data_IF_548700333470
#
_entry.id   IF_548700333470
#
_cell.length_a   1.000
_cell.length_b   1.000
_cell.length_c   1.000
_cell.angle_alpha   90.00
_cell.angle_beta   90.00
_cell.angle_gamma   90.00
#
_symmetry.space_group_name_H-M   'P 1'
#
loop_
_entity.id
_entity.type
_entity.pdbx_description
1 polymer ?
#
# COMPACT_ATOMS: atom_id res chain seq x y z
N UNK A 1 -13.79 79.08 -28.70
CA UNK A 1 -13.36 77.76 -27.70
C UNK A 1 -12.96 76.41 -28.27
N UNK A 2 -11.59 76.63 -27.55
CA UNK A 2 -10.63 75.46 -27.72
C UNK A 2 -11.30 73.93 -27.64
N UNK A 3 -11.29 73.44 -28.31
CA UNK A 3 -11.88 71.80 -28.25
C UNK A 3 -10.80 71.07 -26.30
N UNK A 4 -11.29 70.83 -25.19
CA UNK A 4 -10.92 70.78 -24.52
C UNK A 4 -10.68 68.58 -24.80
N UNK A 5 -11.39 68.29 -25.57
CA UNK A 5 -11.83 67.22 -25.35
C UNK A 5 -10.72 66.05 -25.83
N UNK A 6 -9.33 66.61 -25.87
CA UNK A 6 -8.50 66.09 -26.18
C UNK A 6 -7.33 65.60 -24.89
N UNK A 7 -7.36 66.45 -23.82
CA UNK A 7 -6.94 66.79 -22.92
C UNK A 7 -7.35 65.22 -22.08
N UNK A 8 -8.57 65.39 -21.61
CA UNK A 8 -9.52 64.52 -20.92
C UNK A 8 -9.26 62.87 -21.39
N UNK A 9 -9.03 62.54 -22.91
CA UNK A 9 -8.64 61.56 -23.70
C UNK A 9 -7.59 61.31 -23.23
N UNK A 10 -6.27 61.83 -22.84
CA UNK A 10 -5.00 61.73 -22.82
C UNK A 10 -4.76 61.24 -21.37
N UNK A 11 -5.67 62.33 -20.35
CA UNK A 11 -5.83 61.61 -18.58
C UNK A 11 -6.09 60.26 -18.55
N UNK A 12 -7.21 59.93 -19.41
CA UNK A 12 -7.89 58.77 -19.39
C UNK A 12 -7.22 57.18 -19.82
N UNK A 13 -6.55 57.87 -20.59
CA UNK A 13 -5.30 56.80 -21.65
C UNK A 13 -4.10 56.53 -20.18
N UNK A 14 -3.59 57.49 -19.65
CA UNK A 14 -2.62 57.48 -18.64
C UNK A 14 -3.28 57.19 -17.10
N UNK A 15 -4.15 56.98 -17.35
CA UNK A 15 -4.60 56.35 -15.84
C UNK A 15 -5.02 54.61 -15.72
N UNK A 16 -5.68 54.37 -17.51
CA UNK A 16 -5.76 52.56 -17.52
C UNK A 16 -4.41 52.29 -17.65
N UNK A 17 -3.28 53.26 -18.44
CA UNK A 17 -2.07 52.09 -18.24
C UNK A 17 -1.41 52.61 -16.57
N UNK A 18 -1.85 53.42 -16.02
CA UNK A 18 -1.24 53.00 -14.55
C UNK A 18 -1.57 52.25 -13.49
N UNK A 19 -3.06 51.77 -13.76
CA UNK A 19 -4.04 50.59 -13.11
C UNK A 19 -3.44 49.05 -14.11
N UNK A 20 -3.30 49.09 -15.49
CA UNK A 20 -2.47 48.17 -16.04
C UNK A 20 -1.12 47.76 -15.54
N UNK A 21 -0.50 48.63 -15.33
CA UNK A 21 1.05 48.62 -14.95
C UNK A 21 1.08 47.99 -13.29
N UNK A 22 0.09 48.59 -12.51
CA UNK A 22 0.05 48.30 -10.70
C UNK A 22 -0.27 46.65 -11.06
N UNK A 23 -1.61 46.19 -12.22
CA UNK A 23 -1.96 45.05 -12.02
C UNK A 23 -1.17 43.97 -12.45
N UNK A 24 -0.03 44.16 -13.42
CA UNK A 24 0.72 43.44 -13.89
C UNK A 24 1.97 43.36 -13.14
N UNK A 25 2.33 44.65 -12.10
CA UNK A 25 3.05 44.15 -11.18
C UNK A 25 2.82 43.22 -9.89
N UNK A 26 1.59 43.49 -9.46
CA UNK A 26 0.60 42.89 -8.57
C UNK A 26 0.81 41.30 -8.92
N UNK A 27 0.78 41.23 -10.07
CA UNK A 27 0.79 39.36 -10.78
C UNK A 27 2.43 38.97 -10.75
N UNK A 28 3.11 39.75 -11.20
CA UNK A 28 4.79 39.36 -11.04
C UNK A 28 5.07 38.67 -9.86
N UNK A 29 4.42 40.09 -9.09
CA UNK A 29 5.11 39.82 -7.59
C UNK A 29 4.39 38.69 -6.90
N UNK A 30 2.93 38.21 -7.36
CA UNK A 30 2.29 36.95 -7.01
C UNK A 30 3.41 35.88 -7.25
N UNK A 31 3.15 35.93 -8.65
CA UNK A 31 4.19 34.51 -9.25
C UNK A 31 5.47 33.99 -8.69
N UNK A 32 6.23 35.10 -8.27
CA UNK A 32 7.61 35.49 -7.75
C UNK A 32 7.33 34.82 -6.63
N UNK A 33 6.53 35.21 -5.72
CA UNK A 33 6.31 34.86 -3.77
C UNK A 33 5.58 33.36 -3.94
N UNK A 34 4.79 32.86 -4.89
CA UNK A 34 4.41 31.67 -5.20
C UNK A 34 5.40 30.66 -5.47
N UNK A 35 6.29 31.20 -6.73
CA UNK A 35 7.85 30.32 -7.09
C UNK A 35 8.33 29.61 -5.67
N UNK A 36 8.92 31.41 -4.93
CA UNK A 36 9.50 31.09 -3.73
C UNK A 36 8.53 29.94 -2.60
N UNK A 37 7.63 30.10 -2.22
CA UNK A 37 7.10 29.22 -1.59
C UNK A 37 7.25 27.63 -1.92
N UNK A 38 7.23 27.44 -3.12
CA UNK A 38 7.10 26.15 -3.97
C UNK A 38 8.24 25.55 -3.52
N UNK A 39 9.61 26.37 -3.61
CA UNK A 39 10.69 26.60 -4.02
C UNK A 39 11.36 26.05 -2.36
N UNK A 40 10.47 26.10 -1.60
CA UNK A 40 11.16 26.36 -0.01
C UNK A 40 10.28 24.95 0.63
N UNK A 41 9.25 24.89 -0.02
CA UNK A 41 8.04 24.06 0.45
C UNK A 41 8.95 22.62 -0.48
N UNK A 42 9.68 22.64 -1.86
CA UNK A 42 10.62 21.20 -1.80
C UNK A 42 11.45 21.29 -1.31
N UNK A 43 12.51 22.09 -1.09
CA UNK A 43 13.71 21.74 0.05
C UNK A 43 13.36 21.36 1.12
N UNK A 44 12.45 21.68 1.97
CA UNK A 44 11.63 20.98 3.20
C UNK A 44 11.50 19.84 3.03
N UNK A 45 10.81 19.54 2.16
CA UNK A 45 9.86 18.08 2.02
C UNK A 45 11.34 17.63 1.83
N UNK A 46 12.37 17.68 0.65
CA UNK A 46 13.33 16.78 0.49
C UNK A 46 14.64 16.79 1.85
N UNK A 47 14.41 17.88 2.89
CA UNK A 47 14.80 17.75 3.88
C UNK A 47 14.80 16.15 5.17
N UNK A 48 13.25 16.81 5.13
CA UNK A 48 12.82 15.75 5.83
C UNK A 48 12.46 13.91 4.98
N UNK A 49 13.05 13.88 3.75
CA UNK A 49 13.12 12.88 2.81
C UNK A 49 14.61 12.41 3.57
N UNK A 50 15.92 13.14 3.04
CA UNK A 50 16.87 12.68 3.86
C UNK A 50 17.05 12.01 5.19
N UNK A 51 16.32 12.48 6.07
CA UNK A 51 16.32 11.81 7.53
C UNK A 51 15.52 11.13 8.29
N UNK A 52 14.38 10.33 7.29
CA UNK A 52 13.34 9.32 7.95
C UNK A 52 13.55 8.17 7.12
N UNK A 53 13.75 7.02 7.62
CA UNK A 53 13.17 5.93 7.01
C UNK A 53 11.26 5.63 6.69
N UNK A 54 11.65 5.23 5.72
CA UNK A 54 10.19 5.01 4.70
C UNK A 54 8.88 4.84 5.98
N UNK A 55 9.02 4.12 6.73
CA UNK A 55 7.97 3.71 7.79
C UNK A 55 7.74 5.27 8.18
N UNK A 56 8.48 6.06 9.24
CA UNK A 56 8.67 7.33 9.72
C UNK A 56 8.08 8.08 8.97
N UNK A 57 8.82 7.93 7.71
CA UNK A 57 8.15 8.96 6.35
C UNK A 57 6.39 9.07 6.44
N UNK A 58 5.92 7.97 6.64
CA UNK A 58 4.74 7.74 5.65
C UNK A 58 3.74 7.75 6.99
N UNK A 59 4.25 7.70 8.60
CA UNK A 59 3.62 7.94 9.60
C UNK A 59 3.41 9.51 10.14
N UNK A 60 4.43 10.22 9.52
CA UNK A 60 3.92 11.36 9.47
C UNK A 60 3.54 12.26 8.61
N UNK A 61 3.02 11.72 7.49
CA UNK A 61 1.95 12.21 6.55
C UNK A 61 0.93 11.03 5.99
N UNK A 62 0.11 10.51 6.71
CA UNK A 62 -0.78 9.52 6.53
C UNK A 62 -1.93 10.21 6.96
N UNK A 63 -2.15 11.42 7.52
CA UNK A 63 -3.43 12.56 7.34
C UNK A 63 -3.69 12.96 6.00
N UNK A 64 -2.53 12.98 5.50
CA UNK A 64 -2.40 13.73 3.79
C UNK A 64 -3.29 13.20 3.13
N UNK A 65 -4.01 14.58 2.13
CA UNK A 65 -5.25 13.59 1.16
C UNK A 65 -4.37 12.75 0.39
N UNK A 66 -5.19 11.93 -0.23
CA UNK A 66 -5.17 10.73 -1.01
C UNK A 66 -4.03 10.06 -0.26
N UNK A 67 -3.54 9.96 0.49
CA UNK A 67 -2.54 8.74 1.63
C UNK A 67 -3.46 7.80 1.71
N UNK A 68 -4.94 7.83 2.73
CA UNK A 68 -5.79 7.17 2.98
C UNK A 68 -4.96 5.87 3.92
N UNK A 69 -4.32 6.39 4.73
CA UNK A 69 -3.58 5.32 5.85
C UNK A 69 -4.20 5.43 6.85
N UNK A 70 -5.14 4.71 7.42
CA UNK A 70 -5.49 4.18 9.25
C UNK A 70 -4.66 3.74 9.90
N UNK A 71 -4.64 4.12 11.19
CA UNK A 71 -3.99 3.45 12.40
C UNK A 71 -4.92 2.75 13.10
N UNK A 72 -4.61 1.68 13.13
CA UNK A 72 -5.28 0.41 14.03
C UNK A 72 -4.92 0.40 15.63
N UNK A 73 -5.23 1.20 16.41
CA UNK A 73 -5.16 1.37 17.74
C UNK A 73 -6.09 1.40 18.92
N UNK A 74 -6.09 1.21 20.11
CA UNK A 74 -7.33 0.76 20.90
C UNK A 74 -8.18 2.67 20.91
N UNK A 75 -7.61 3.62 20.58
CA UNK A 75 -8.63 4.28 20.56
C UNK A 75 -9.29 4.67 19.21
N UNK A 76 -8.93 3.90 18.29
CA UNK A 76 -10.14 3.69 17.28
C UNK A 76 -10.13 2.35 17.06
N UNK A 77 -11.45 1.99 18.47
CA UNK A 77 -11.72 0.78 18.74
C UNK A 77 -12.87 0.64 17.01
N UNK A 78 -13.37 1.12 16.60
CA UNK A 78 -14.46 1.01 15.36
C UNK A 78 -13.58 -0.31 14.58
N UNK A 79 -12.09 -0.18 14.09
CA UNK A 79 -11.13 -1.38 13.17
C UNK A 79 -11.32 -2.44 14.09
N UNK A 80 -11.29 -2.82 15.47
CA UNK A 80 -11.31 -3.81 15.87
C UNK A 80 -10.20 -4.69 15.83
N UNK A 81 -8.84 -4.16 15.44
CA UNK A 81 -7.47 -4.35 15.90
C UNK A 81 -6.98 -3.44 16.73
N UNK A 82 -6.06 -4.11 17.81
CA UNK A 82 -4.96 -2.59 18.51
C UNK A 82 -3.76 -3.30 18.17
N UNK A 83 -3.27 -3.33 17.13
CA UNK A 83 -1.59 -3.51 16.86
C UNK A 83 -0.65 -2.42 16.59
N UNK A 84 -1.20 -1.28 16.94
CA UNK A 84 -0.84 -0.19 16.22
C UNK A 84 0.56 -0.39 14.87
N UNK A 85 -0.45 -0.98 14.15
CA UNK A 85 -0.35 -0.97 12.65
C UNK A 85 -1.02 0.14 11.97
N UNK A 86 -0.20 1.18 10.81
CA UNK A 86 -1.08 1.61 10.14
C UNK A 86 -1.72 0.69 8.56
N UNK A 87 -2.65 0.57 8.19
CA UNK A 87 -2.80 0.19 6.80
C UNK A 87 -3.73 1.24 6.02
N UNK A 88 -3.21 0.96 4.46
CA UNK A 88 -3.58 1.50 3.32
C UNK A 88 -5.09 1.26 2.82
N UNK A 89 -5.94 1.77 3.05
CA UNK A 89 -7.80 1.44 2.55
C UNK A 89 -7.91 2.06 1.37
N UNK A 90 -9.24 2.24 0.84
CA UNK A 90 -9.96 2.39 -0.44
C UNK A 90 -9.57 1.68 -1.71
N UNK A 91 -10.34 2.52 -2.91
CA UNK A 91 -10.49 2.41 -4.12
C UNK A 91 -9.06 2.23 -4.12
N UNK A 92 -8.56 3.90 -4.23
CA UNK A 92 -6.72 3.76 -5.41
C UNK A 92 -6.25 4.86 -4.03
N UNK A 93 -5.56 4.18 -2.91
CA UNK A 93 -4.38 5.32 -1.93
C UNK A 93 -3.64 5.39 -3.00
N UNK A 94 -2.68 6.70 -2.96
CA UNK A 94 -1.73 7.08 -2.82
C UNK A 94 -0.49 5.80 -2.51
N UNK A 95 -0.25 4.62 -2.41
CA UNK A 95 0.78 3.65 -1.95
C UNK A 95 1.17 2.71 -3.02
N UNK A 96 1.58 3.87 -4.09
CA UNK A 96 2.60 3.11 -5.42
C UNK A 96 4.31 3.30 -5.07
N UNK A 97 5.00 2.14 -4.88
CA UNK A 97 6.30 2.50 -4.82
C UNK A 97 7.15 1.32 -5.77
N UNK A 98 8.12 2.23 -5.85
CA UNK A 98 8.91 0.96 -6.81
C UNK A 98 10.68 1.69 -6.04
N UNK A 99 11.61 0.67 -6.33
CA UNK A 99 12.92 0.53 -6.27
C UNK A 99 13.34 1.72 -7.06
N UNK A 100 15.05 2.46 -6.55
CA UNK A 100 15.27 3.22 -7.87
C UNK A 100 15.97 2.41 -8.86
N UNK A 101 16.33 1.36 -8.92
CA UNK A 101 17.41 1.05 -10.02
C UNK A 101 15.94 -0.26 -10.74
N UNK A 102 14.74 -0.26 -10.86
CA UNK A 102 14.02 -0.91 -11.19
C UNK A 102 12.40 -0.01 -11.65
N UNK A 103 12.07 -0.45 -12.55
CA UNK A 103 10.60 0.23 -13.12
C UNK A 103 9.59 -0.85 -12.61
N UNK A 104 9.86 -1.75 -11.89
CA UNK A 104 8.34 -2.82 -10.88
C UNK A 104 8.16 -1.97 -10.41
N UNK A 105 6.49 -1.87 -10.06
CA UNK A 105 6.08 -1.44 -9.57
C UNK A 105 5.02 -1.81 -8.10
N UNK A 106 5.03 -1.56 -6.78
CA UNK A 106 4.61 -2.12 -5.87
C UNK A 106 3.13 -1.55 -5.25
N UNK A 107 3.02 -1.97 -4.31
CA UNK A 107 2.23 -1.46 -3.66
C UNK A 107 1.95 -1.25 -1.68
N UNK A 108 1.55 -0.49 -0.80
CA UNK A 108 2.01 -0.42 0.28
C UNK A 108 1.06 -0.67 0.82
N UNK A 109 1.07 -2.60 1.62
CA UNK A 109 -0.07 -2.72 2.22
C UNK A 109 -0.29 -2.22 3.75
N UNK A 110 1.14 -1.41 4.09
CA UNK A 110 1.10 -1.16 5.73
C UNK A 110 2.18 -0.74 6.52
N UNK A 111 2.06 -0.79 7.03
CA UNK A 111 3.52 -0.67 8.54
C UNK A 111 3.10 -1.68 9.58
N UNK A 112 4.16 -2.75 9.85
CA UNK A 112 3.87 -3.46 10.70
C UNK A 112 5.36 -3.14 12.12
N UNK A 113 5.06 -2.95 13.20
CA UNK A 113 6.52 -2.92 13.52
C UNK A 113 7.66 -2.21 13.36
N UNK A 114 6.82 -0.93 12.27
CA UNK A 114 7.90 0.04 12.10
C UNK A 114 8.39 -0.13 10.57
N UNK A 115 7.95 -1.42 10.21
CA UNK A 115 8.28 -2.18 8.60
C UNK A 115 7.20 -1.64 7.54
N UNK A 116 7.83 -1.01 6.68
CA UNK A 116 7.02 -1.43 5.60
C UNK A 116 6.56 -2.54 4.85
N UNK A 117 5.50 -2.80 4.75
CA UNK A 117 4.69 -4.67 3.89
C UNK A 117 4.44 -3.75 2.40
N UNK A 118 5.46 -4.53 1.97
CA UNK A 118 5.12 -4.03 0.09
C UNK A 118 4.41 -5.48 -0.56
N UNK A 119 3.46 -4.93 -1.15
CA UNK A 119 3.17 -6.34 -2.65
C UNK A 119 3.56 -5.80 -3.84
N UNK A 120 3.42 -6.66 -4.59
CA UNK A 120 3.56 -6.47 -6.29
C UNK A 120 2.47 -6.08 -6.80
N UNK A 121 2.63 -4.98 -7.42
CA UNK A 121 1.57 -4.13 -8.05
C UNK A 121 0.67 -5.32 -8.90
N UNK A 122 1.47 -6.24 -9.29
CA UNK A 122 0.65 -7.44 -10.57
C UNK A 122 0.55 -8.69 -10.12
N UNK A 123 0.07 -9.69 -10.75
CA UNK A 123 0.33 -10.91 -10.87
C UNK A 123 2.00 -11.70 -11.03
N UNK A 124 2.85 -11.59 -10.35
CA UNK A 124 4.21 -12.41 -11.13
C UNK A 124 3.77 -13.11 -12.06
N UNK A 125 3.35 -14.68 -11.15
CA UNK A 125 2.93 -15.78 -12.23
C UNK A 125 1.67 -16.71 -11.90
N UNK A 126 0.82 -16.84 -12.22
CA UNK A 126 -0.31 -17.98 -12.33
C UNK A 126 0.39 -19.71 -11.75
N UNK A 127 -0.24 -19.96 -10.36
CA UNK A 127 0.83 -21.10 -9.71
C UNK A 127 -0.44 -21.76 -9.15
N UNK A 128 0.25 -23.60 -8.34
CA UNK A 128 -0.55 -24.24 -7.98
C UNK A 128 0.01 -23.78 -6.57
N UNK A 129 -1.11 -23.88 -5.32
CA UNK A 129 -0.54 -23.46 -4.35
C UNK A 129 0.29 -24.03 -3.66
N UNK A 130 -0.03 -26.00 -3.83
CA UNK A 130 0.82 -27.05 -3.92
C UNK A 130 0.60 -27.89 -5.60
N UNK A 131 1.71 -29.00 -5.45
CA UNK A 131 0.97 -30.06 -6.33
C UNK A 131 0.45 -31.20 -5.83
N UNK A 132 -0.02 -31.41 -4.91
CA UNK A 132 -0.84 -32.27 -4.41
C UNK A 132 -1.66 -31.27 -3.27
N UNK A 133 -3.36 -32.04 -2.99
CA UNK A 133 -3.53 -31.63 -2.02
C UNK A 133 -3.51 -31.40 -0.56
N UNK A 134 -2.49 -30.67 -0.31
CA UNK A 134 -1.75 -30.37 1.07
C UNK A 134 -1.69 -29.35 0.97
N UNK A 135 -2.52 -27.90 2.10
CA UNK A 135 -1.93 -26.58 2.37
C UNK A 135 -0.98 -26.68 2.75
N UNK A 136 0.08 -26.82 3.35
CA UNK A 136 0.64 -26.21 4.23
C UNK A 136 1.96 -25.41 3.25
N UNK A 137 1.91 -24.42 3.73
CA UNK A 137 2.75 -23.49 3.29
C UNK A 137 4.45 -23.62 3.29
N UNK A 138 4.75 -24.07 3.88
CA UNK A 138 5.85 -24.67 4.33
C UNK A 138 6.07 -25.13 2.97
N UNK A 139 6.09 -26.27 2.71
CA UNK A 139 6.45 -27.27 1.73
C UNK A 139 5.45 -27.23 0.61
N UNK A 140 4.69 -25.89 0.17
CA UNK A 140 4.26 -25.60 -0.82
C UNK A 140 5.03 -25.19 -2.22
N UNK A 141 4.22 -25.42 -3.21
CA UNK A 141 5.17 -25.49 -4.76
C UNK A 141 4.95 -23.85 -4.67
N UNK A 142 4.06 -23.23 -3.94
CA UNK A 142 4.28 -21.28 -4.21
C UNK A 142 5.62 -20.95 -3.03
N UNK A 143 5.71 -21.62 -2.02
CA UNK A 143 6.98 -21.26 -1.17
C UNK A 143 8.25 -21.15 -2.04
N UNK A 144 8.32 -22.39 -2.47
CA UNK A 144 9.40 -23.03 -3.45
C UNK A 144 10.43 -22.03 -4.56
N UNK A 145 8.76 -21.49 -4.86
CA UNK A 145 9.23 -21.30 -6.35
C UNK A 145 9.48 -19.21 -5.89
N UNK A 146 9.18 -18.67 -5.24
CA UNK A 146 8.80 -17.41 -4.00
C UNK A 146 10.63 -17.54 -3.96
N UNK A 147 10.71 -18.49 -2.94
CA UNK A 147 12.32 -18.20 -1.91
C UNK A 147 13.30 -19.50 -2.45
N UNK A 148 13.05 -20.72 -3.06
CA UNK A 148 14.57 -21.28 -3.06
C UNK A 148 14.40 -21.60 -4.44
N UNK A 149 13.62 -22.06 -5.60
CA UNK A 149 14.36 -22.11 -6.73
C UNK A 149 15.22 -21.54 -7.60
N UNK A 150 15.92 -21.49 -7.96
CA UNK A 150 17.32 -21.08 -8.95
C UNK A 150 16.74 -19.69 -9.72
N UNK A 151 15.26 -19.78 -10.10
CA UNK A 151 14.60 -18.99 -10.89
C UNK A 151 13.65 -18.04 -10.17
N UNK A 152 13.74 -18.36 -9.00
CA UNK A 152 12.44 -17.42 -7.99
C UNK A 152 12.41 -16.36 -7.48
N UNK A 153 11.11 -15.95 -7.28
CA UNK A 153 11.06 -14.66 -7.62
C UNK A 153 12.00 -13.82 -6.58
N UNK A 154 12.29 -14.46 -4.94
CA UNK A 154 13.43 -13.85 -4.66
C UNK A 154 15.27 -13.75 -5.43
N UNK A 155 15.33 -14.54 -6.15
CA UNK A 155 16.73 -14.43 -7.45
C UNK A 155 15.94 -13.29 -8.17
N UNK A 156 15.04 -13.19 -8.96
CA UNK A 156 15.03 -12.08 -9.92
C UNK A 156 14.92 -10.47 -9.20
N UNK A 157 14.60 -10.64 -7.79
CA UNK A 157 14.98 -8.81 -7.42
C UNK A 157 16.19 -8.38 -7.73
N UNK A 158 17.00 -9.09 -7.54
CA UNK A 158 19.03 -9.16 -7.88
C UNK A 158 19.01 -8.04 -6.75
N UNK A 159 19.90 -6.96 -7.00
CA UNK A 159 20.32 -6.28 -6.03
C UNK A 159 19.42 -5.22 -4.94
N UNK A 160 17.84 -5.36 -5.57
CA UNK A 160 16.92 -5.19 -4.59
C UNK A 160 16.73 -5.79 -3.10
N UNK A 161 17.34 -7.15 -3.21
CA UNK A 161 16.97 -7.73 -1.97
C UNK A 161 17.84 -7.08 -0.88
N UNK A 162 18.62 -6.49 -0.89
CA UNK A 162 19.78 -5.82 0.05
C UNK A 162 18.57 -5.09 0.99
N UNK A 163 17.31 -4.92 0.47
CA UNK A 163 16.35 -3.70 0.99
C UNK A 163 15.28 -4.51 1.82
N UNK A 164 15.16 -5.89 1.66
CA UNK A 164 14.03 -6.79 1.96
C UNK A 164 14.84 -7.76 3.60
N UNK A 165 13.23 -7.15 4.16
CA UNK A 165 14.03 -8.46 5.70
C UNK A 165 13.44 -9.48 5.59
N UNK A 166 14.35 -10.13 6.32
CA UNK A 166 13.93 -11.37 6.88
C UNK A 166 12.11 -11.57 8.16
N UNK A 167 11.82 -12.36 7.80
CA UNK A 167 10.27 -11.73 8.58
C UNK A 167 9.58 -13.48 8.83
N UNK A 168 9.34 -12.91 9.86
CA UNK A 168 8.10 -14.31 10.64
C UNK A 168 6.76 -14.25 9.75
N UNK A 169 6.72 -14.93 8.80
CA UNK A 169 5.33 -15.34 8.06
C UNK A 169 4.25 -16.62 9.00
N UNK A 170 3.49 -16.29 9.25
CA UNK A 170 2.54 -17.11 10.40
C UNK A 170 1.92 -17.43 9.19
N UNK A 171 2.16 -18.92 9.40
CA UNK A 171 1.53 -19.88 8.23
C UNK A 171 0.62 -21.03 8.88
N UNK A 172 -0.30 -20.92 10.52
CA UNK A 172 -1.07 -21.59 11.06
C UNK A 172 -2.08 -21.75 10.08
N UNK A 173 -2.60 -20.53 9.36
CA UNK A 173 -4.11 -20.58 8.85
C UNK A 173 -5.27 -20.17 10.15
N UNK A 174 -6.75 -20.19 9.97
CA UNK A 174 -7.56 -19.76 10.29
C UNK A 174 -9.15 -21.27 10.16
N UNK A 175 -9.89 -21.02 11.27
CA UNK A 175 -11.03 -22.13 11.15
C UNK A 175 -11.71 -21.32 9.96
N UNK A 176 -12.55 -21.61 9.05
CA UNK A 176 -13.94 -21.60 8.20
C UNK A 176 -14.60 -20.71 8.55
N UNK A 177 -15.25 -21.31 9.99
CA UNK A 177 -16.18 -20.73 10.79
C UNK A 177 -16.08 -18.93 10.74
N UNK A 178 -14.99 -18.59 10.57
CA UNK A 178 -14.42 -17.24 11.47
C UNK A 178 -14.37 -16.74 10.04
N UNK A 179 -14.55 -16.91 8.96
CA UNK A 179 -14.75 -16.08 7.14
C UNK A 179 -16.04 -14.91 7.87
N UNK A 180 -17.07 -15.30 7.73
CA UNK A 180 -18.16 -14.34 8.72
C UNK A 180 -17.95 -13.26 9.88
N UNK A 181 -16.99 -13.73 10.26
CA UNK A 181 -16.76 -12.62 11.20
C UNK A 181 -16.24 -11.43 11.36
N UNK A 182 -15.63 -10.78 12.06
CA UNK A 182 -14.91 -9.58 11.69
C UNK A 182 -13.39 -9.65 11.77
N UNK A 183 -13.11 -8.88 10.99
CA UNK A 183 -12.08 -8.40 10.51
C UNK A 183 -10.64 -8.44 11.47
N UNK A 184 -11.05 -7.97 12.36
CA UNK A 184 -10.52 -7.92 14.21
C UNK A 184 -9.89 -10.01 14.17
N UNK A 185 -11.18 -10.83 14.41
CA UNK A 185 -10.70 -11.77 14.79
C UNK A 185 -10.05 -12.89 13.91
N UNK A 186 -10.42 -12.88 12.31
CA UNK A 186 -9.15 -13.22 11.34
C UNK A 186 -7.96 -12.63 11.55
N UNK A 187 -7.66 -11.26 11.81
CA UNK A 187 -6.37 -11.15 11.59
C UNK A 187 -5.68 -11.73 13.39
N UNK A 188 -6.31 -11.75 13.98
CA UNK A 188 -6.04 -12.13 15.52
C UNK A 188 -5.45 -13.80 15.32
N UNK A 189 -6.45 -14.45 14.44
CA UNK A 189 -6.11 -15.71 14.30
C UNK A 189 -5.13 -16.23 13.39
N UNK A 190 -4.37 -15.32 12.44
CA UNK A 190 -3.71 -15.38 11.35
C UNK A 190 -2.05 -15.14 11.59
N UNK A 191 -2.19 -13.86 12.87
CA UNK A 191 -1.08 -13.23 12.91
C UNK A 191 -0.24 -12.77 14.64
N UNK A 192 -1.89 -13.62 15.73
CA UNK A 192 -2.08 -12.72 16.70
C UNK A 192 -2.00 -13.45 18.23
N UNK A 193 -2.66 -14.74 17.86
CA UNK A 193 -2.86 -15.70 19.10
C UNK A 193 -1.84 -17.16 18.62
N UNK A 194 -1.00 -16.92 19.58
CA UNK A 194 -0.05 -18.33 19.70
C UNK A 194 -0.81 -19.85 20.02
N UNK A 195 -2.32 -19.63 19.76
CA UNK A 195 -2.68 -20.79 19.92
C UNK A 195 -3.59 -21.32 18.48
N UNK A 196 -2.96 -20.85 17.81
CA UNK A 196 -3.59 -21.29 16.11
C UNK A 196 -1.85 -21.90 16.12
N UNK A 197 -1.71 -22.53 16.52
CA UNK A 197 -0.46 -24.00 16.25
C UNK A 197 0.97 -23.38 16.37
N UNK A 198 0.64 -22.13 16.47
CA UNK A 198 2.46 -21.23 16.06
C UNK A 198 3.71 -21.72 15.57
N UNK A 199 2.90 -22.36 14.14
CA UNK A 199 3.59 -22.35 12.37
C UNK A 199 3.90 -21.31 12.13
N UNK A 200 5.00 -20.88 12.47
CA UNK A 200 5.78 -19.55 11.93
C UNK A 200 7.09 -19.71 11.04
N UNK A 201 7.06 -19.50 9.95
CA UNK A 201 8.27 -19.60 8.99
C UNK A 201 9.39 -18.57 8.46
N UNK A 202 10.39 -18.30 8.89
CA UNK A 202 11.43 -17.02 8.67
C UNK A 202 11.66 -17.31 7.43
N UNK A 203 11.45 -16.23 6.27
CA UNK A 203 11.44 -16.35 5.21
C UNK A 203 11.54 -14.20 4.40
N UNK A 204 12.04 -14.02 3.08
CA UNK A 204 11.72 -12.85 2.27
C UNK A 204 10.28 -12.63 2.09
N UNK A 205 10.11 -13.77 1.32
CA UNK A 205 9.06 -13.22 0.33
C UNK A 205 7.73 -14.11 1.37
N UNK A 206 7.05 -13.62 1.01
CA UNK A 206 5.24 -14.27 1.39
C UNK A 206 4.34 -13.89 0.20
N UNK A 207 3.11 -14.30 0.46
CA UNK A 207 1.79 -13.75 0.09
C UNK A 207 1.15 -12.64 0.60
N UNK A 208 0.22 -12.21 0.09
CA UNK A 208 -0.91 -11.40 1.04
C UNK A 208 -1.47 -12.52 2.06
N UNK A 209 -1.80 -12.26 3.37
CA UNK A 209 -2.99 -12.25 4.50
C UNK A 209 -4.62 -12.38 3.79
N UNK A 210 -5.33 -12.61 4.22
CA UNK A 210 -6.71 -12.77 4.32
C UNK A 210 -6.77 -11.37 5.10
N UNK A 211 -6.59 -11.21 5.86
CA UNK A 211 -6.13 -9.79 7.04
C UNK A 211 -5.93 -8.87 5.99
N UNK A 212 -5.48 -8.69 5.58
CA UNK A 212 -4.50 -8.00 4.76
C UNK A 212 -5.73 -7.05 3.61
N UNK A 213 -6.46 -8.68 2.97
CA UNK A 213 -7.24 -7.89 1.95
C UNK A 213 -8.73 -7.57 2.63
N UNK A 214 -8.89 -7.88 3.57
CA UNK A 214 -10.05 -7.15 4.60
C UNK A 214 -9.92 -5.67 4.97
N UNK A 215 -8.28 -5.73 5.45
CA UNK A 215 -8.26 -4.12 5.68
C UNK A 215 -8.38 -2.87 4.85
N UNK A 216 -8.10 -3.46 3.50
CA UNK A 216 -7.33 -3.32 2.59
C UNK A 216 -8.97 -2.23 1.82
N UNK A 217 -10.08 -2.47 2.29
CA UNK A 217 -11.56 -1.64 1.92
C UNK A 217 -11.86 -0.68 2.35
N UNK A 218 -12.36 0.68 2.06
CA UNK A 218 -13.13 1.39 2.53
C UNK A 218 -14.24 1.01 3.13
N UNK A 219 -14.33 0.41 4.28
CA UNK A 219 -15.61 0.23 4.66
C UNK A 219 -16.34 1.19 5.44
N UNK A 220 -17.69 1.55 5.31
CA UNK A 220 -18.25 3.09 6.55
C UNK A 220 -18.72 1.94 7.74
N UNK A 221 -18.85 0.30 7.52
CA UNK A 221 -19.07 -0.18 8.53
C UNK A 221 -18.16 -0.98 9.26
N UNK A 222 -17.25 -0.14 10.27
CA UNK A 222 -15.96 -0.75 10.67
C UNK A 222 -16.00 -1.95 11.87
N UNK A 223 -17.11 -2.15 11.92
CA UNK A 223 -17.72 -3.33 13.08
C UNK A 223 -17.76 -4.43 12.37
N UNK A 224 -18.09 -4.47 11.03
CA UNK A 224 -18.14 -5.87 9.97
C UNK A 224 -17.37 -5.80 9.32
N UNK A 225 -15.91 -5.40 9.53
CA UNK A 225 -14.73 -5.33 8.21
C UNK A 225 -14.88 -6.60 8.02
N UNK A 226 -15.02 -7.10 6.76
CA UNK A 226 -15.01 -8.47 5.98
C UNK A 226 -16.38 -9.12 5.30
N UNK A 227 -17.28 -8.43 6.04
CA UNK A 227 -18.77 -9.24 5.71
C UNK A 227 -19.15 -8.92 4.09
N UNK A 228 -18.98 -7.33 3.93
CA UNK A 228 -19.59 -6.53 2.68
C UNK A 228 -18.06 -6.48 1.74
N UNK A 229 -17.20 -7.19 1.44
CA UNK A 229 -15.93 -6.91 0.55
C UNK A 229 -16.61 -6.74 -0.49
N UNK A 230 -16.32 -5.43 -1.41
CA UNK A 230 -16.61 -5.41 -2.63
C UNK A 230 -15.07 -4.66 -3.35
N UNK A 231 -14.87 -5.66 -4.85
CA UNK A 231 -14.06 -5.31 -5.49
C UNK A 231 -13.49 -4.07 -6.13
N UNK A 232 -14.87 -3.14 -5.50
CA UNK A 232 -14.58 -1.53 -6.60
C UNK A 232 -13.98 -1.30 -5.37
N UNK A 233 -13.99 -1.24 -4.06
CA UNK A 233 -13.55 -0.51 -3.02
C UNK A 233 -12.17 -0.70 -2.21
N UNK A 234 -11.88 -1.89 -2.66
CA UNK A 234 -10.37 -2.52 -1.90
C UNK A 234 -9.19 -2.29 -3.08
N UNK A 235 -8.38 -1.83 -3.05
CA UNK A 235 -7.23 -1.38 -3.74
C UNK A 235 -6.71 -2.82 -3.96
N UNK A 236 -6.50 -3.78 -3.03
CA UNK A 236 -5.70 -4.76 -2.84
C UNK A 236 -6.20 -6.12 -3.87
N UNK A 237 -7.37 -5.96 -4.58
CA UNK A 237 -8.39 -6.92 -5.14
C UNK A 237 -7.29 -7.23 -6.13
N UNK A 238 -7.14 -8.45 -6.78
CA UNK A 238 -6.62 -9.05 -7.60
C UNK A 238 -7.25 -10.46 -7.95
N UNK A 239 -8.20 -10.34 -9.26
CA UNK A 239 -9.11 -12.05 -9.61
C UNK A 239 -8.44 -12.96 -9.45
N UNK A 240 -8.70 -14.31 -8.89
CA UNK A 240 -8.34 -15.39 -8.98
C UNK A 240 -6.89 -15.49 -8.21
N UNK A 241 -6.60 -14.96 -6.67
CA UNK A 241 -5.45 -14.96 -6.30
C UNK A 241 -5.66 -15.70 -4.81
N UNK A 242 -4.42 -16.26 -5.03
CA UNK A 242 -4.12 -17.23 -3.80
C UNK A 242 -3.62 -16.06 -2.62
N UNK A 243 -4.00 -16.52 -1.23
CA UNK A 243 -3.57 -15.71 -0.22
C UNK A 243 -2.66 -16.79 1.02
N UNK A 244 -2.43 -16.14 1.48
CA UNK A 244 -0.91 -17.24 2.65
C UNK A 244 -2.30 -17.95 3.43
N UNK A 245 -3.31 -17.91 4.07
CA UNK A 245 -3.88 -18.15 4.79
C UNK A 245 -4.44 -19.59 4.53
N UNK A 246 -4.08 -20.29 5.07
CA UNK A 246 -4.97 -21.94 4.88
C UNK A 246 -6.16 -21.79 6.18
N UNK A 247 -7.08 -22.62 5.38
CA UNK A 247 -8.38 -23.07 6.09
C UNK A 247 -8.37 -24.44 6.94
N UNK A 248 -7.88 -24.15 8.49
CA UNK A 248 -7.44 -25.55 9.26
C UNK A 248 -8.92 -26.22 10.08
N UNK A 249 -10.39 -25.61 9.18
CA UNK A 249 -11.65 -26.69 9.74
C UNK A 249 -11.78 -28.27 9.12
N UNK A 250 -11.25 -28.07 7.36
CA UNK A 250 -11.66 -29.22 6.88
C UNK A 250 -10.97 -30.07 6.08
N UNK A 251 -9.73 -30.60 7.27
CA UNK A 251 -8.98 -30.98 6.83
C UNK A 251 -7.50 -30.02 5.87
N UNK A 252 -5.90 -30.60 5.54
CA UNK A 252 -5.22 -30.17 4.85
C UNK A 252 -5.41 -30.25 3.28
N UNK A 253 -6.64 -29.79 2.94
CA UNK A 253 -7.61 -29.58 1.88
C UNK A 253 -7.46 -28.23 1.20
N UNK A 254 -7.98 -27.25 1.88
CA UNK A 254 -8.18 -25.94 1.48
C UNK A 254 -7.19 -24.95 2.03
N UNK A 255 -7.00 -23.52 0.95
CA UNK A 255 -6.46 -22.65 1.46
C UNK A 255 -7.38 -21.69 0.44
N UNK A 256 -7.44 -20.26 1.58
CA UNK A 256 -8.45 -19.06 1.25
C UNK A 256 -7.85 -17.79 -0.31
N UNK A 257 -8.47 -18.41 -1.33
CA UNK A 257 -8.38 -17.06 -2.38
C UNK A 257 -9.55 -16.20 -2.81
N UNK A 258 -9.38 -15.65 -3.93
CA UNK A 258 -10.49 -14.22 -3.71
C UNK A 258 -11.16 -15.11 -6.03
N UNK A 259 -12.27 -14.86 -5.76
CA UNK A 259 -12.50 -15.22 -6.49
C UNK A 259 -12.94 -14.10 -7.91
N UNK A 260 -13.22 -14.10 -8.97
CA UNK A 260 -13.71 -13.02 -10.12
C UNK A 260 -14.24 -11.59 -9.52
N UNK A 261 -15.15 -12.10 -8.63
CA UNK A 261 -16.29 -10.81 -7.94
C UNK A 261 -15.51 -9.92 -6.46
N UNK A 262 -14.38 -10.52 -6.09
CA UNK A 262 -13.46 -10.21 -5.08
C UNK A 262 -13.92 -10.99 -3.93
N UNK A 263 -15.13 -12.35 -4.24
CA UNK A 263 -15.39 -12.91 -3.03
C UNK A 263 -14.35 -14.05 -2.13
N UNK A 264 -14.26 -14.20 -1.32
CA UNK A 264 -13.32 -14.97 -0.39
C UNK A 264 -13.73 -16.37 -0.52
N UNK A 265 -13.19 -17.21 -0.92
CA UNK A 265 -13.35 -18.27 -1.29
C UNK A 265 -12.78 -19.39 -1.03
N UNK A 266 -12.77 -21.15 -0.62
CA UNK A 266 -11.93 -21.48 -0.49
C UNK A 266 -11.91 -22.77 -2.04
N UNK A 267 -10.01 -23.28 -1.66
CA UNK A 267 -10.20 -23.33 -3.20
C UNK A 267 -9.26 -24.77 -2.99
N UNK A 268 -8.74 -25.90 -3.90
CA UNK A 268 -8.13 -26.46 -3.71
C UNK A 268 -6.64 -26.07 -3.74
N UNK A 269 -5.60 -26.62 -3.27
CA UNK A 269 -4.09 -26.24 -3.03
C UNK A 269 -3.56 -26.28 -4.51
N UNK A 270 -4.56 -27.18 -5.32
CA UNK A 270 -3.77 -27.59 -6.64
C UNK A 270 -4.68 -26.89 -7.71
N UNK A 271 -5.40 -26.27 -7.80
CA UNK A 271 -6.06 -24.76 -8.43
C UNK A 271 -4.93 -23.83 -8.68
N UNK A 272 -4.96 -23.61 -10.09
CA UNK A 272 -3.83 -22.28 -10.78
C UNK A 272 -4.55 -21.16 -10.33
N UNK A 273 -3.75 -20.35 -9.46
CA UNK A 273 -4.20 -19.03 -9.04
C UNK A 273 -2.98 -17.53 -9.46
N UNK A 274 -3.08 -16.68 -9.74
CA UNK A 274 -2.02 -15.76 -9.12
C UNK A 274 -2.20 -15.82 -8.03
N UNK A 275 -0.43 -15.33 -8.27
CA UNK A 275 0.37 -14.89 -6.95
C UNK A 275 1.02 -13.69 -6.99
N UNK A 276 0.81 -13.07 -6.07
CA UNK A 276 1.24 -11.67 -5.58
C UNK A 276 2.38 -11.81 -4.88
N UNK A 277 4.01 -11.80 -5.06
CA UNK A 277 4.81 -11.64 -3.89
C UNK A 277 4.70 -10.48 -2.82
N UNK A 278 4.81 -10.75 -1.44
CA UNK A 278 4.80 -9.72 -0.49
C UNK A 278 5.55 -9.71 0.46
N UNK A 279 6.33 -8.81 0.87
CA UNK A 279 8.14 -9.07 1.83
C UNK A 279 7.78 -7.44 3.03
N UNK A 280 8.49 -7.17 3.30
CA UNK A 280 8.83 -6.59 4.46
C UNK A 280 10.04 -5.93 3.61
N UNK A 281 10.33 -4.63 4.52
CA UNK A 281 11.39 -3.68 3.69
C UNK A 281 12.49 -3.27 4.94
N UNK A 282 13.40 -3.44 5.67
CA UNK A 282 14.36 -3.22 6.57
C UNK A 282 13.67 -1.46 7.16
N UNK A 283 14.60 -1.65 7.82
CA UNK A 283 14.21 0.00 8.85
C UNK A 283 15.12 0.86 8.02
N UNK A 284 16.30 0.68 7.32
CA UNK A 284 16.99 1.89 7.10
C UNK A 284 16.31 2.20 5.43
N UNK A 285 15.70 1.45 4.84
CA UNK A 285 15.02 2.18 3.28
C UNK A 285 14.67 3.34 3.77
N UNK A 286 14.96 4.06 2.55
CA UNK A 286 14.30 6.10 2.40
C UNK A 286 13.88 6.36 1.65
N UNK A 287 12.91 7.04 1.32
CA UNK A 287 11.80 7.82 0.47
C UNK A 287 13.24 8.77 -0.36
N UNK A 288 13.35 8.40 -1.58
CA UNK A 288 13.92 9.62 -2.58
C UNK A 288 13.38 10.22 -3.19
N UNK A 289 12.11 10.24 -3.53
CA UNK A 289 11.38 11.07 -4.18
C UNK A 289 9.82 10.28 -4.63
N UNK A 290 8.98 10.83 -5.14
CA UNK A 290 7.60 10.69 -5.53
C UNK A 290 6.30 11.32 -4.38
N UNK A 291 5.30 10.72 -4.41
CA UNK A 291 4.05 11.13 -4.02
C UNK A 291 3.13 9.61 -3.91
N UNK A 292 3.55 8.80 -4.54
CA UNK A 292 2.92 7.46 -4.06
C UNK A 292 1.48 7.38 -4.99
N UNK A 293 1.54 8.41 -6.01
CA UNK A 293 0.85 7.97 -6.87
C UNK A 293 1.01 6.92 -7.84
N UNK A 294 0.06 6.18 -8.96
CA UNK A 294 0.72 5.42 -10.10
C UNK A 294 1.36 5.89 -10.74
N UNK A 295 1.14 7.57 -11.15
CA UNK A 295 2.18 8.56 -12.19
C UNK A 295 3.56 8.50 -11.23
N UNK A 296 3.48 8.66 -10.29
CA UNK A 296 4.25 9.69 -9.48
C UNK A 296 4.58 8.22 -7.91
N UNK A 297 5.06 7.53 -8.52
CA UNK A 297 5.56 6.33 -7.63
C UNK A 297 6.85 6.98 -6.37
N UNK A 298 6.44 6.31 -5.11
CA UNK A 298 7.78 6.73 -4.07
C UNK A 298 8.35 5.79 -5.01
N UNK A 299 9.86 6.62 -4.89
CA UNK A 299 11.17 5.66 -5.13
C UNK A 299 12.12 5.66 -4.07
N UNK A 300 12.32 4.29 -3.67
CA UNK A 300 12.98 4.06 -2.44
C UNK A 300 14.38 3.24 -2.61
N UNK A 301 15.32 3.58 -2.02
CA UNK A 301 16.29 3.01 -1.82
C UNK A 301 17.31 3.28 -0.18
N UNK A 302 18.70 3.11 -0.63
CA UNK A 302 19.76 3.44 0.85
C UNK A 302 20.36 5.00 0.47
#
# INVERSE_FOLDING_TARGET
>A
MKNNKGFISVTVIYAFFLVFLTLMLYIVTNMAVNRNLLNNMKKTIKSELNDSNFSRYLINHYEEDGIKLIRLNSTNYTYGIDDNSYRFTGANPNNYVKFKDSDELYRIIGIFNEKVKLVKATSWKALKFNTTINNNYIASNIFNNLNIETDSYLASLGNNIKYIDNENWYVGGIDGKYISQTGKNIAIMEVGDSKNDGVVINAKIGIIYLSDYIYAEDSSDKTNYGKNITKTNNWLFLNNSWFITRNTIISDTKVYSLNSDGAIINSSPTDEKNVRPTFYLKNNVRVISGSGTSLDPYVIGD
#
